data_IF_007734555657
#
_entry.id   IF_007734555657
#
_cell.length_a   1.000
_cell.length_b   1.000
_cell.length_c   1.000
_cell.angle_alpha   90.00
_cell.angle_beta   90.00
_cell.angle_gamma   90.00
#
_symmetry.space_group_name_H-M   'P 1'
#
loop_
_entity.id
_entity.type
_entity.pdbx_description
1 polymer ?
#
# COMPACT_ATOMS: atom_id res chain seq x y z
N UNK A 1 -25.86 -13.95 -14.83
CA UNK A 1 -24.26 -14.13 -13.71
C UNK A 1 -23.85 -15.24 -13.32
N UNK A 2 -22.48 -15.67 -13.60
CA UNK A 2 -22.27 -16.73 -12.97
C UNK A 2 -21.36 -16.81 -11.66
N UNK A 3 -21.03 -15.90 -11.37
CA UNK A 3 -20.47 -15.59 -10.13
C UNK A 3 -19.38 -14.28 -9.65
N UNK A 4 -19.02 -13.90 -8.52
CA UNK A 4 -18.09 -12.84 -8.29
C UNK A 4 -16.41 -13.27 -8.87
N UNK A 5 -15.61 -13.33 -9.55
CA UNK A 5 -14.16 -13.27 -9.29
C UNK A 5 -13.16 -12.43 -8.88
N UNK A 6 -13.73 -11.05 -8.29
CA UNK A 6 -12.74 -10.32 -8.09
C UNK A 6 -13.38 -9.64 -7.17
N UNK A 7 -12.84 -9.12 -5.79
CA UNK A 7 -13.84 -7.69 -4.75
C UNK A 7 -12.92 -6.93 -4.24
N UNK A 8 -13.77 -6.00 -4.12
CA UNK A 8 -12.64 -4.36 -3.34
C UNK A 8 -12.82 -5.11 -1.73
N UNK A 9 -11.59 -4.11 -1.18
CA UNK A 9 -11.62 -4.25 0.27
C UNK A 9 -12.36 -3.79 0.75
N UNK A 10 -13.75 -3.67 0.08
CA UNK A 10 -14.73 -3.35 1.04
C UNK A 10 -15.81 -4.58 0.78
N UNK A 11 -15.19 -5.33 0.14
CA UNK A 11 -16.17 -6.92 -0.28
C UNK A 11 -17.27 -6.26 -1.57
N UNK A 12 -17.37 -5.11 -1.73
CA UNK A 12 -17.94 -5.23 -3.41
C UNK A 12 -17.20 -6.00 -4.64
N UNK A 13 -18.12 -6.22 -5.66
CA UNK A 13 -17.19 -6.80 -6.67
C UNK A 13 -16.85 -5.78 -7.73
N UNK A 14 -15.87 -6.64 -7.87
CA UNK A 14 -14.87 -5.30 -8.80
C UNK A 14 -14.81 -6.06 -10.15
N UNK A 15 -15.09 -7.73 -10.33
CA UNK A 15 -15.42 -8.26 -11.71
C UNK A 15 -16.26 -9.34 -11.11
N UNK A 16 -17.21 -9.58 -12.16
CA UNK A 16 -18.11 -10.65 -12.16
C UNK A 16 -17.99 -11.40 -13.50
N UNK A 17 -18.39 -12.70 -13.03
CA UNK A 17 -18.46 -13.66 -13.84
C UNK A 17 -19.67 -13.55 -15.32
N UNK A 18 -19.22 -13.01 -16.08
CA UNK A 18 -20.68 -13.47 -17.09
C UNK A 18 -21.11 -15.39 -17.79
N UNK A 19 -22.41 -15.26 -18.02
CA UNK A 19 -22.60 -16.59 -18.92
C UNK A 19 -21.89 -16.88 -20.41
N UNK A 20 -21.37 -17.85 -20.95
CA UNK A 20 -20.55 -17.78 -21.80
C UNK A 20 -21.42 -16.74 -23.25
N UNK A 21 -23.33 -17.43 -22.90
CA UNK A 21 -23.85 -17.08 -23.77
C UNK A 21 -25.19 -16.21 -23.46
N UNK A 22 -25.40 -15.27 -24.24
CA UNK A 22 -26.83 -15.00 -23.67
C UNK A 22 -27.86 -15.52 -23.84
N UNK A 23 -29.05 -14.97 -23.54
CA UNK A 23 -30.52 -15.62 -23.37
C UNK A 23 -31.05 -15.68 -24.76
N UNK A 24 -30.81 -15.18 -25.78
CA UNK A 24 -31.04 -15.07 -27.19
C UNK A 24 -29.71 -16.00 -27.88
N UNK A 25 -28.91 -17.14 -26.72
CA UNK A 25 -27.68 -17.64 -27.89
C UNK A 25 -26.59 -16.73 -28.33
N UNK A 26 -26.61 -15.85 -28.12
CA UNK A 26 -25.13 -14.76 -28.45
C UNK A 26 -24.15 -14.71 -28.10
N UNK A 27 -22.80 -14.88 -28.62
CA UNK A 27 -21.62 -15.26 -27.56
C UNK A 27 -21.28 -13.88 -26.62
N UNK A 28 -21.14 -14.00 -25.38
CA UNK A 28 -21.05 -12.80 -24.64
C UNK A 28 -19.54 -12.65 -25.15
N UNK A 29 -18.97 -10.72 -25.12
CA UNK A 29 -17.89 -10.49 -25.75
C UNK A 29 -16.68 -11.13 -24.62
N UNK A 30 -16.26 -10.81 -23.47
CA UNK A 30 -15.87 -11.43 -22.32
C UNK A 30 -17.00 -12.18 -21.28
N UNK A 31 -16.00 -12.98 -20.70
CA UNK A 31 -16.49 -13.81 -19.51
C UNK A 31 -16.17 -12.87 -17.87
N UNK A 32 -15.02 -12.17 -18.13
CA UNK A 32 -14.99 -11.08 -16.80
C UNK A 32 -15.04 -9.84 -17.43
N UNK A 33 -16.24 -9.78 -17.04
CA UNK A 33 -16.97 -8.03 -16.83
C UNK A 33 -16.42 -7.23 -15.33
N UNK A 34 -15.87 -6.19 -15.78
CA UNK A 34 -15.60 -4.84 -14.72
C UNK A 34 -16.58 -4.41 -14.50
N UNK A 35 -17.14 -4.51 -12.95
CA UNK A 35 -18.48 -3.85 -12.69
C UNK A 35 -17.63 -2.81 -11.75
N UNK A 36 -16.56 -2.11 -10.93
CA UNK A 36 -16.21 -1.48 -10.33
C UNK A 36 -16.66 -0.09 -10.97
N UNK A 37 -17.29 1.18 -10.08
CA UNK A 37 -17.77 2.30 -10.91
C UNK A 37 -16.43 3.28 -11.13
N UNK A 38 -15.41 3.34 -9.73
CA UNK A 38 -13.91 3.86 -9.97
C UNK A 38 -13.32 3.24 -10.84
N UNK A 39 -13.16 1.72 -10.95
CA UNK A 39 -12.28 1.22 -12.14
C UNK A 39 -12.72 1.89 -13.38
N UNK A 40 -14.10 1.37 -13.70
CA UNK A 40 -14.89 1.64 -15.08
C UNK A 40 -14.37 3.10 -15.47
N UNK A 41 -14.17 3.85 -14.20
CA UNK A 41 -14.08 5.18 -14.86
C UNK A 41 -12.61 5.39 -15.15
N UNK A 42 -11.64 5.08 -14.14
CA UNK A 42 -10.37 5.29 -14.43
C UNK A 42 -10.17 4.64 -15.83
N UNK A 43 -10.34 3.59 -15.65
CA UNK A 43 -10.09 2.85 -17.60
C UNK A 43 -11.00 3.52 -18.38
N UNK A 44 -11.58 3.95 -18.57
CA UNK A 44 -12.36 4.81 -20.04
C UNK A 44 -11.56 6.06 -19.79
N UNK A 45 -10.82 6.95 -18.96
CA UNK A 45 -10.07 7.78 -18.77
C UNK A 45 -8.53 7.22 -19.70
N UNK A 46 -8.22 6.38 -19.54
CA UNK A 46 -7.03 5.33 -20.11
C UNK A 46 -7.32 5.00 -21.85
N UNK A 47 -8.44 4.98 -21.92
CA UNK A 47 -8.68 4.75 -23.01
C UNK A 47 -9.34 5.98 -23.83
N UNK A 48 -9.61 7.07 -23.45
CA UNK A 48 -9.84 8.54 -24.11
C UNK A 48 -8.65 9.10 -23.98
N UNK A 49 -7.37 8.47 -23.65
CA UNK A 49 -6.30 9.23 -23.61
C UNK A 49 -5.31 8.18 -24.85
N UNK A 50 -5.66 7.26 -25.62
CA UNK A 50 -5.69 6.49 -26.73
C UNK A 50 -4.88 5.30 -26.31
N UNK A 51 -4.74 4.70 -25.14
CA UNK A 51 -4.10 3.69 -24.56
C UNK A 51 -4.33 2.46 -25.02
N UNK A 52 -5.41 2.30 -25.70
CA UNK A 52 -6.18 1.09 -26.77
C UNK A 52 -4.91 0.99 -27.74
N UNK A 53 -4.95 2.10 -28.57
CA UNK A 53 -3.54 2.13 -29.44
C UNK A 53 -2.29 2.25 -28.96
N UNK A 54 -2.00 2.33 -28.03
CA UNK A 54 -0.51 2.30 -27.66
C UNK A 54 -0.40 0.65 -27.08
N UNK A 55 -1.29 0.13 -26.16
CA UNK A 55 -0.77 -1.00 -25.77
C UNK A 55 -1.05 -2.19 -26.96
N UNK A 56 -1.92 -1.94 -27.85
CA UNK A 56 -2.20 -2.51 -29.21
C UNK A 56 -0.87 -2.74 -30.18
N UNK A 57 -0.15 -1.98 -30.25
CA UNK A 57 1.29 -1.57 -30.26
C UNK A 57 2.14 -2.18 -29.72
N UNK A 58 2.16 -2.35 -28.17
CA UNK A 58 3.20 -2.68 -27.52
C UNK A 58 3.62 -4.80 -27.79
N UNK A 59 1.72 -4.99 -27.87
CA UNK A 59 1.53 -5.93 -28.26
C UNK A 59 2.13 -6.49 -29.57
N UNK A 60 1.95 -5.77 -30.62
CA UNK A 60 2.11 -5.98 -31.92
C UNK A 60 3.51 -5.99 -31.95
N UNK A 61 4.46 -5.21 -31.52
CA UNK A 61 6.08 -4.96 -31.29
C UNK A 61 6.92 -5.86 -30.69
N UNK A 62 6.14 -6.45 -29.46
CA UNK A 62 7.09 -7.11 -28.50
C UNK A 62 6.44 -8.55 -28.47
N UNK A 63 7.41 -9.61 -28.59
CA UNK A 63 6.82 -10.88 -28.68
C UNK A 63 6.59 -11.88 -27.39
N UNK A 64 7.18 -11.68 -26.58
CA UNK A 64 6.86 -11.50 -24.80
C UNK A 64 5.25 -11.13 -24.57
N UNK A 65 5.00 -9.95 -24.83
CA UNK A 65 3.55 -9.48 -24.67
C UNK A 65 2.90 -10.20 -25.54
N UNK A 66 2.83 -10.77 -26.78
CA UNK A 66 2.01 -11.17 -28.15
C UNK A 66 2.07 -12.62 -26.73
N UNK A 67 2.98 -13.23 -26.85
CA UNK A 67 3.09 -14.72 -26.25
C UNK A 67 2.09 -14.28 -25.03
N UNK A 68 2.17 -13.86 -23.94
CA UNK A 68 1.14 -13.46 -22.52
C UNK A 68 0.07 -12.74 -23.36
N UNK A 69 -0.30 -12.44 -24.17
CA UNK A 69 -1.66 -12.69 -24.53
C UNK A 69 -2.54 -13.35 -25.10
N UNK A 70 -1.85 -14.04 -25.94
CA UNK A 70 -1.99 -15.15 -26.37
C UNK A 70 -2.33 -16.24 -25.54
N UNK A 71 -1.39 -16.39 -24.27
CA UNK A 71 -1.40 -17.42 -23.59
C UNK A 71 -3.06 -17.08 -22.72
N UNK A 72 -3.46 -15.65 -22.17
CA UNK A 72 -4.21 -15.34 -21.69
C UNK A 72 -5.36 -15.80 -22.54
N UNK A 73 -5.42 -15.22 -23.67
CA UNK A 73 -6.60 -15.94 -24.82
C UNK A 73 -7.38 -17.32 -25.16
N UNK A 74 -6.35 -18.52 -24.72
CA UNK A 74 -6.75 -19.35 -24.48
C UNK A 74 -6.98 -19.98 -23.48
N UNK A 75 -6.51 -19.19 -21.92
CA UNK A 75 -7.23 -19.37 -20.72
C UNK A 75 -8.52 -19.17 -21.08
N UNK A 76 -8.56 -17.84 -21.48
CA UNK A 76 -10.29 -16.77 -21.21
C UNK A 76 -11.07 -18.27 -21.60
N UNK A 77 -10.44 -18.31 -23.35
CA UNK A 77 -11.07 -19.61 -24.35
C UNK A 77 -11.70 -20.49 -23.90
N UNK A 78 -10.68 -21.05 -23.26
CA UNK A 78 -11.22 -22.72 -21.86
C UNK A 78 -11.55 -22.12 -21.79
N UNK A 79 -11.76 -21.29 -20.34
CA UNK A 79 -12.15 -21.36 -19.27
C UNK A 79 -14.21 -21.13 -19.80
N UNK A 80 -14.81 -19.96 -20.76
CA UNK A 80 -15.59 -20.20 -21.38
C UNK A 80 -16.80 -20.92 -21.61
N UNK A 81 -15.58 -22.01 -22.48
CA UNK A 81 -16.26 -23.86 -22.69
C UNK A 81 -16.51 -24.26 -21.85
N UNK A 82 -15.89 -24.20 -20.46
CA UNK A 82 -15.68 -24.90 -19.10
C UNK A 82 -17.15 -24.08 -18.48
N UNK A 83 -17.66 -23.24 -18.43
CA UNK A 83 -18.57 -22.56 -17.57
C UNK A 83 -19.67 -23.25 -18.45
N UNK A 84 -19.93 -23.58 -19.98
CA UNK A 84 -20.98 -24.29 -20.25
C UNK A 84 -21.76 -25.21 -19.79
N UNK A 85 -22.74 -25.61 -18.98
CA UNK A 85 -23.14 -27.07 -18.85
C UNK A 85 -23.35 -28.08 -19.45
N UNK A 86 -22.59 -29.54 -19.21
CA UNK A 86 -22.77 -30.65 -20.26
C UNK A 86 -23.84 -30.69 -21.21
N UNK A 87 -24.80 -30.72 -20.73
CA UNK A 87 -25.85 -30.58 -21.91
C UNK A 87 -25.62 -29.66 -23.24
N UNK A 88 -25.42 -28.74 -22.85
CA UNK A 88 -25.33 -27.24 -23.63
C UNK A 88 -24.24 -27.17 -24.97
N UNK A 89 -23.00 -28.08 -23.78
CA UNK A 89 -21.72 -28.28 -24.77
C UNK A 89 -22.42 -29.31 -25.82
N UNK A 90 -22.63 -30.43 -25.14
CA UNK A 90 -23.20 -31.67 -26.54
C UNK A 90 -24.29 -30.58 -27.78
N UNK A 91 -25.19 -29.98 -27.42
CA UNK A 91 -25.85 -29.22 -27.88
C UNK A 91 -24.98 -28.41 -29.17
N UNK A 92 -24.35 -27.83 -28.61
CA UNK A 92 -23.71 -26.74 -29.13
C UNK A 92 -23.14 -26.88 -30.27
N UNK A 93 -22.20 -28.05 -30.09
CA UNK A 93 -21.27 -29.31 -31.06
C UNK A 93 -22.05 -29.66 -32.25
N UNK A 94 -23.13 -30.34 -31.73
CA UNK A 94 -23.99 -31.28 -32.66
C UNK A 94 -24.48 -30.06 -33.70
N UNK A 95 -25.58 -29.25 -32.95
CA UNK A 95 -26.59 -28.14 -34.00
C UNK A 95 -25.75 -26.64 -34.42
N UNK A 96 -24.89 -26.41 -33.60
CA UNK A 96 -24.09 -25.55 -34.15
C UNK A 96 -22.44 -25.15 -33.86
N UNK A 97 -22.08 -25.93 -34.84
CA UNK A 97 -20.57 -26.53 -34.87
C UNK A 97 -19.85 -24.78 -34.90
N UNK A 98 -20.15 -23.83 -36.18
CA UNK A 98 -19.69 -22.69 -36.13
C UNK A 98 -19.39 -21.77 -34.83
N UNK A 99 -20.22 -21.70 -34.10
CA UNK A 99 -20.95 -21.09 -32.67
C UNK A 99 -19.83 -21.56 -31.53
N UNK A 100 -19.58 -23.32 -31.77
CA UNK A 100 -18.64 -24.01 -31.09
C UNK A 100 -16.94 -23.99 -31.11
N UNK A 101 -16.99 -23.55 -32.16
CA UNK A 101 -15.39 -22.64 -32.59
C UNK A 101 -15.65 -21.69 -32.42
N UNK A 102 -16.32 -20.88 -32.54
CA UNK A 102 -16.09 -19.18 -32.27
C UNK A 102 -15.61 -18.77 -30.58
N UNK A 103 -16.29 -19.85 -30.16
CA UNK A 103 -16.21 -19.64 -28.62
C UNK A 103 -14.92 -20.41 -27.81
N UNK A 104 -14.29 -21.37 -28.59
CA UNK A 104 -13.05 -22.08 -28.35
C UNK A 104 -11.53 -20.99 -29.19
N UNK A 105 -12.01 -19.83 -30.00
CA UNK A 105 -11.19 -19.37 -30.69
C UNK A 105 -11.20 -17.29 -30.05
N UNK A 106 -12.22 -17.04 -29.47
CA UNK A 106 -12.64 -15.64 -29.01
C UNK A 106 -11.80 -15.56 -27.66
N UNK A 107 -11.35 -15.01 -28.01
CA UNK A 107 -10.44 -14.10 -26.49
C UNK A 107 -11.14 -13.35 -25.60
N UNK A 108 -10.47 -12.13 -25.03
CA UNK A 108 -10.54 -11.32 -23.67
C UNK A 108 -11.19 -10.21 -24.63
N UNK A 109 -12.78 -9.76 -24.79
CA UNK A 109 -13.43 -9.13 -25.10
C UNK A 109 -13.75 -9.35 -26.42
N UNK A 110 -13.58 -10.69 -27.02
CA UNK A 110 -14.21 -11.13 -27.86
C UNK A 110 -12.88 -11.18 -29.45
N UNK A 111 -11.96 -11.30 -28.69
CA UNK A 111 -11.21 -10.48 -30.18
C UNK A 111 -10.49 -12.01 -30.68
N UNK A 112 -10.52 -11.86 -32.21
CA UNK A 112 -10.33 -12.94 -32.97
C UNK A 112 -8.77 -12.96 -33.68
N UNK A 113 -8.46 -11.65 -34.04
CA UNK A 113 -7.35 -11.19 -34.26
C UNK A 113 -6.31 -10.23 -33.26
N UNK A 114 -5.11 -9.94 -33.45
CA UNK A 114 -4.06 -9.32 -33.14
C UNK A 114 -5.08 -7.89 -33.04
N UNK A 115 -4.61 -7.14 -31.69
CA UNK A 115 -5.15 -5.83 -31.46
C UNK A 115 -6.15 -5.90 -29.89
N UNK A 116 -5.82 -5.12 -29.22
CA UNK A 116 -6.43 -4.47 -28.27
C UNK A 116 -8.18 -3.94 -28.85
N UNK A 117 -8.98 -4.10 -27.75
CA UNK A 117 -10.79 -3.42 -28.13
C UNK A 117 -10.79 -2.75 -27.32
N UNK A 118 -10.65 -3.19 -25.27
CA UNK A 118 -11.78 -2.75 -24.72
C UNK A 118 -10.21 -2.69 -23.56
N UNK A 119 -9.68 -2.06 -22.45
CA UNK A 119 -9.35 -2.17 -21.76
C UNK A 119 -9.92 -2.64 -20.67
N UNK A 120 -11.19 -2.49 -20.32
CA UNK A 120 -11.70 -2.72 -18.95
C UNK A 120 -11.81 -4.14 -18.79
N UNK A 121 -12.09 -5.02 -19.98
CA UNK A 121 -12.34 -6.40 -20.38
C UNK A 121 -10.88 -7.57 -20.08
N UNK A 122 -9.64 -6.54 -20.55
CA UNK A 122 -8.70 -7.07 -20.22
C UNK A 122 -8.38 -6.73 -18.71
N UNK A 123 -8.62 -5.63 -17.92
CA UNK A 123 -8.29 -5.57 -16.71
C UNK A 123 -9.11 -6.66 -15.92
N UNK A 124 -10.19 -6.82 -16.20
CA UNK A 124 -11.55 -7.77 -15.40
C UNK A 124 -10.61 -9.14 -15.56
N UNK A 125 -9.77 -9.68 -16.76
CA UNK A 125 -9.53 -10.56 -17.19
C UNK A 125 -8.29 -10.67 -16.13
N UNK A 126 -7.43 -9.75 -15.55
CA UNK A 126 -6.62 -9.47 -14.96
C UNK A 126 -6.80 -9.78 -13.52
N UNK A 127 -7.07 -9.05 -12.84
CA UNK A 127 -7.82 -8.85 -11.46
C UNK A 127 -9.16 -10.45 -11.35
N UNK A 128 -9.59 -11.23 -12.21
CA UNK A 128 -9.98 -12.68 -12.18
C UNK A 128 -8.84 -13.39 -11.88
N UNK A 129 -7.51 -13.42 -12.98
CA UNK A 129 -6.58 -14.57 -13.00
C UNK A 129 -5.56 -14.32 -13.11
N UNK A 130 -4.91 -13.29 -13.03
CA UNK A 130 -3.64 -12.40 -13.00
C UNK A 130 -3.14 -12.79 -14.21
N UNK A 131 -3.79 -12.67 -15.16
CA UNK A 131 -3.29 -13.21 -16.54
C UNK A 131 -3.32 -11.89 -17.46
N UNK A 132 -2.68 -12.12 -18.56
CA UNK A 132 -2.62 -10.95 -19.85
C UNK A 132 -1.35 -9.60 -19.19
N UNK A 133 -0.65 -9.65 -20.77
CA UNK A 133 0.29 -8.17 -20.86
C UNK A 133 -0.56 -7.04 -20.77
N UNK A 134 -1.26 -7.11 -21.36
CA UNK A 134 -2.61 -5.52 -21.56
C UNK A 134 -3.26 -5.36 -20.35
N UNK A 135 -4.08 -6.45 -19.89
CA UNK A 135 -4.38 -6.37 -17.89
C UNK A 135 -3.32 -5.59 -17.54
N UNK A 136 -2.38 -5.87 -17.15
CA UNK A 136 -1.18 -6.07 -16.43
C UNK A 136 -0.74 -4.24 -16.57
N UNK A 137 -0.56 -4.12 -17.84
CA UNK A 137 -0.06 -2.45 -18.04
C UNK A 137 -1.09 -1.79 -17.45
N UNK A 138 -2.46 -1.87 -17.62
CA UNK A 138 -3.41 -1.22 -17.28
C UNK A 138 -3.36 -1.23 -15.57
N UNK A 139 -3.10 -1.99 -15.15
CA UNK A 139 -2.67 -1.95 -13.37
C UNK A 139 -1.90 -1.12 -12.87
N UNK A 140 -0.50 -0.72 -13.75
CA UNK A 140 0.76 -0.37 -13.95
C UNK A 140 0.50 1.48 -13.95
N UNK A 141 -0.40 1.18 -15.20
CA UNK A 141 -0.52 2.29 -15.25
C UNK A 141 -1.62 3.15 -14.85
N UNK A 142 -2.57 2.62 -13.79
CA UNK A 142 -3.68 2.53 -12.93
C UNK A 142 -2.92 3.45 -11.60
N UNK A 143 -2.12 2.84 -11.69
CA UNK A 143 -1.00 2.96 -10.14
C UNK A 143 -0.17 3.92 -10.55
N UNK A 144 0.03 4.27 -11.66
CA UNK A 144 1.21 5.86 -12.08
C UNK A 144 0.23 6.77 -12.02
N UNK A 145 -1.24 6.99 -12.23
CA UNK A 145 -2.68 7.82 -11.95
C UNK A 145 -3.01 7.83 -10.48
N UNK A 146 -1.85 6.90 -9.48
CA UNK A 146 -2.81 7.23 -8.05
C UNK A 146 -4.07 6.28 -7.98
N UNK A 147 -4.31 5.22 -8.60
CA UNK A 147 -5.81 4.94 -8.70
C UNK A 147 -5.76 3.63 -7.27
N UNK A 148 -6.60 3.89 -6.38
CA UNK A 148 -6.75 2.57 -5.29
C UNK A 148 -7.42 1.75 -6.05
N UNK A 149 -6.19 0.96 -6.44
CA UNK A 149 -7.11 -1.08 -7.01
C UNK A 149 -7.64 -1.44 -6.09
N UNK A 150 -7.63 -1.11 -4.64
CA UNK A 150 -8.12 -2.13 -3.87
C UNK A 150 -10.20 -1.90 -3.22
N UNK A 151 -10.18 -0.20 -4.27
CA UNK A 151 -11.43 0.60 -3.75
C UNK A 151 -11.06 1.56 -3.17
N UNK A 152 -12.24 2.62 -2.90
CA UNK A 152 -12.15 3.76 -2.66
C UNK A 152 -13.56 4.08 -2.08
N UNK A 153 -14.04 4.14 -0.76
CA UNK A 153 -15.20 4.93 -0.08
C UNK A 153 -15.76 6.31 -1.00
N UNK A 154 -15.28 6.59 -2.11
CA UNK A 154 -15.89 7.44 -3.00
C UNK A 154 -16.31 6.81 -4.23
N UNK A 155 -15.63 5.68 -4.52
CA UNK A 155 -16.48 4.80 -5.94
C UNK A 155 -17.64 4.65 -5.97
N UNK A 156 -18.43 4.91 -5.33
CA UNK A 156 -20.21 5.28 -5.29
C UNK A 156 -20.66 3.87 -5.22
N UNK A 157 -19.67 2.34 -4.83
CA UNK A 157 -20.67 1.37 -4.47
C UNK A 157 -21.45 1.28 -3.36
N UNK A 158 -20.63 2.24 -2.24
CA UNK A 158 -21.31 2.43 -1.06
C UNK A 158 -22.62 4.05 -0.59
N UNK A 159 -23.14 3.49 -2.22
CA UNK A 159 -24.39 4.65 -2.40
C UNK A 159 -23.90 5.87 -2.79
N UNK A 160 -24.62 7.27 -3.03
CA UNK A 160 -24.96 7.74 -3.21
C UNK A 160 -23.26 8.78 -2.75
N UNK A 161 -22.40 8.91 -3.11
CA UNK A 161 -21.07 9.56 -2.91
C UNK A 161 -21.19 10.72 -1.79
N UNK A 162 -21.14 10.34 -0.10
CA UNK A 162 -21.54 11.24 0.53
C UNK A 162 -20.93 12.45 0.03
N UNK A 163 -21.63 13.61 0.22
CA UNK A 163 -21.24 14.95 -0.25
C UNK A 163 -19.61 15.12 0.42
N UNK A 164 -18.94 15.85 0.15
CA UNK A 164 -17.12 15.87 0.93
C UNK A 164 -18.06 16.56 2.33
N UNK A 165 -17.45 15.55 3.70
CA UNK A 165 -17.52 16.21 4.41
C UNK A 165 -17.14 17.51 4.84
N UNK A 166 -17.66 19.02 5.07
CA UNK A 166 -17.11 20.26 5.16
C UNK A 166 -15.56 19.87 6.17
N UNK A 167 -14.39 19.80 5.31
CA UNK A 167 -13.31 19.22 5.83
C UNK A 167 -12.68 18.23 5.20
N UNK A 168 -12.53 17.42 4.09
CA UNK A 168 -12.03 16.20 3.62
C UNK A 168 -10.78 17.06 2.97
N UNK A 169 -9.59 16.30 3.90
CA UNK A 169 -8.01 16.64 3.70
C UNK A 169 -7.19 15.82 3.42
N UNK A 170 -6.40 16.18 2.90
CA UNK A 170 -4.52 15.54 2.24
C UNK A 170 -3.79 15.77 2.86
N UNK A 171 -2.65 14.62 3.00
CA UNK A 171 -0.96 14.98 3.24
C UNK A 171 -0.65 14.26 1.54
N UNK A 172 0.08 14.95 1.40
CA UNK A 172 1.10 14.23 0.54
C UNK A 172 2.44 14.03 1.53
N UNK A 173 3.23 13.58 1.29
CA UNK A 173 4.46 12.74 2.37
C UNK A 173 5.76 12.53 1.41
N UNK A 174 7.03 13.30 1.22
CA UNK A 174 7.72 13.03 0.25
C UNK A 174 8.33 12.48 1.01
N UNK A 175 9.32 11.04 1.73
CA UNK A 175 9.76 10.19 2.15
C UNK A 175 11.29 9.72 1.54
N UNK A 176 12.44 9.52 1.87
CA UNK A 176 13.74 9.20 1.56
C UNK A 176 13.21 7.90 0.20
N UNK A 177 12.54 7.19 0.57
CA UNK A 177 12.31 5.82 -0.02
C UNK A 177 10.98 6.05 -0.83
N UNK A 178 10.09 6.39 -0.71
CA UNK A 178 8.76 6.15 -1.09
C UNK A 178 8.26 7.89 -0.60
N UNK A 179 7.04 8.27 -1.70
CA UNK A 179 6.20 9.24 -1.31
C UNK A 179 4.91 8.34 -1.05
N UNK A 180 4.19 9.00 -0.11
CA UNK A 180 2.95 8.64 0.24
C UNK A 180 2.12 9.56 0.28
N UNK A 181 0.43 9.48 -0.08
CA UNK A 181 -0.45 10.22 0.63
C UNK A 181 -1.92 9.93 1.21
N UNK A 182 -2.19 10.47 1.86
CA UNK A 182 -3.36 9.80 3.16
C UNK A 182 -4.41 10.81 2.55
N UNK A 183 -5.76 10.90 1.91
CA UNK A 183 -7.20 11.43 2.16
C UNK A 183 -8.34 10.71 3.04
N UNK A 184 -8.19 12.25 3.92
CA UNK A 184 -9.37 11.61 5.22
C UNK A 184 -10.55 12.58 5.21
N UNK A 185 -11.48 12.27 5.74
CA UNK A 185 -12.85 12.74 5.93
C UNK A 185 -12.26 13.43 7.49
N UNK A 186 -12.83 14.85 7.84
CA UNK A 186 -12.82 15.49 9.44
C UNK A 186 -14.06 14.48 9.76
N UNK A 187 -14.24 13.93 10.73
CA UNK A 187 -15.47 13.59 11.30
C UNK A 187 -15.02 14.16 12.94
N UNK A 188 -16.42 14.22 13.45
CA UNK A 188 -15.98 15.03 14.87
C UNK A 188 -15.39 14.20 15.84
N UNK A 189 -15.44 12.24 15.52
CA UNK A 189 -14.73 11.14 16.71
C UNK A 189 -13.19 11.28 15.90
N UNK A 190 -12.79 11.98 15.24
CA UNK A 190 -11.57 12.04 14.44
C UNK A 190 -11.86 11.51 12.99
N UNK A 191 -10.30 11.09 12.46
CA UNK A 191 -10.53 11.20 10.76
C UNK A 191 -11.46 9.87 10.34
N UNK A 192 -11.84 9.54 9.06
CA UNK A 192 -12.17 8.35 8.25
C UNK A 192 -11.58 8.47 7.21
N UNK A 193 -10.58 7.19 7.07
CA UNK A 193 -10.12 7.12 5.66
C UNK A 193 -10.57 7.30 4.30
N UNK A 194 -10.41 7.63 3.48
CA UNK A 194 -10.79 8.08 2.01
C UNK A 194 -10.28 7.15 1.35
N UNK A 195 -8.92 7.36 1.34
CA UNK A 195 -8.04 6.70 0.02
C UNK A 195 -6.28 7.38 0.77
N UNK A 196 -5.66 5.75 0.81
CA UNK A 196 -4.13 5.76 0.88
C UNK A 196 -3.10 5.24 0.07
N UNK A 197 -2.02 6.03 -0.42
CA UNK A 197 -0.95 5.83 -1.58
C UNK A 197 0.08 5.32 -1.01
N UNK A 198 0.66 4.63 -1.51
CA UNK A 198 2.17 4.75 -1.56
C UNK A 198 2.79 4.20 -2.66
N UNK A 199 4.23 4.91 -3.06
CA UNK A 199 4.44 4.60 -4.24
C UNK A 199 6.07 4.80 -3.90
N UNK A 200 7.02 4.02 -4.14
CA UNK A 200 8.22 3.98 -3.83
C UNK A 200 9.18 4.24 -4.89
N UNK A 201 9.59 6.12 -4.94
CA UNK A 201 10.11 6.58 -5.53
C UNK A 201 12.18 7.10 -5.49
N UNK A 202 12.50 6.80 -4.47
CA UNK A 202 13.84 6.45 -3.46
C UNK A 202 14.18 7.84 -4.09
N UNK A 203 13.44 8.97 -3.56
CA UNK A 203 13.91 10.09 -3.14
C UNK A 203 15.34 10.36 -3.33
N UNK A 204 15.89 9.50 -2.26
CA UNK A 204 17.21 9.31 -1.31
C UNK A 204 18.58 9.03 -2.35
N UNK A 205 18.39 8.68 -3.32
CA UNK A 205 18.84 8.23 -4.55
C UNK A 205 19.74 9.53 -4.78
N UNK A 206 18.39 10.57 -5.20
CA UNK A 206 18.89 11.70 -6.11
C UNK A 206 20.00 12.47 -5.06
N UNK A 207 20.28 12.12 -3.55
CA UNK A 207 21.11 12.72 -2.61
C UNK A 207 22.66 12.99 -2.93
N UNK A 208 22.69 13.89 -3.92
CA UNK A 208 24.48 13.76 -4.23
C UNK A 208 25.19 15.41 -3.93
N UNK A 209 26.04 15.69 -3.21
CA UNK A 209 26.95 17.08 -2.65
C UNK A 209 25.71 17.58 -1.75
N UNK A 210 24.79 17.19 -0.90
CA UNK A 210 24.46 17.87 -0.09
C UNK A 210 22.83 18.15 -0.80
N UNK A 211 22.59 17.72 -1.56
CA UNK A 211 21.21 18.64 -2.74
C UNK A 211 20.57 17.32 -3.26
N UNK A 212 19.57 17.51 -3.43
CA UNK A 212 18.63 16.22 -3.94
C UNK A 212 18.52 16.91 -5.73
N UNK A 213 18.42 15.84 -6.13
CA UNK A 213 19.06 16.51 -8.03
C UNK A 213 18.30 14.68 -8.77
N UNK A 214 18.42 15.31 -10.15
CA UNK A 214 18.44 14.15 -11.21
C UNK A 214 17.17 13.35 -10.93
N UNK A 215 17.20 11.77 -12.10
CA UNK A 215 16.09 11.70 -11.65
C UNK A 215 14.90 11.05 -10.84
N UNK A 216 15.26 10.65 -9.50
CA UNK A 216 14.98 10.25 -8.40
C UNK A 216 13.93 11.61 -7.76
N UNK A 217 14.54 12.82 -7.93
CA UNK A 217 13.98 14.17 -7.84
C UNK A 217 12.28 14.25 -8.37
N UNK A 218 12.79 14.05 -9.74
CA UNK A 218 11.78 13.99 -10.93
C UNK A 218 10.87 13.34 -11.14
N UNK A 219 11.06 11.79 -10.69
CA UNK A 219 10.15 10.81 -10.48
C UNK A 219 8.85 11.29 -9.07
N UNK A 220 9.96 12.02 -8.16
CA UNK A 220 8.79 11.81 -7.04
C UNK A 220 8.11 13.00 -7.34
N UNK A 221 8.56 14.27 -7.96
CA UNK A 221 8.06 15.47 -8.52
C UNK A 221 6.87 15.19 -9.29
N UNK A 222 6.68 14.35 -10.45
CA UNK A 222 5.47 13.90 -11.04
C UNK A 222 4.68 12.89 -10.08
N UNK A 223 5.23 12.11 -9.69
CA UNK A 223 3.91 11.59 -8.37
C UNK A 223 3.38 12.07 -7.22
N UNK A 224 4.40 13.18 -7.03
CA UNK A 224 3.63 14.27 -5.80
C UNK A 224 2.64 15.14 -6.92
N UNK A 225 2.54 15.36 -7.73
CA UNK A 225 1.80 16.18 -8.59
C UNK A 225 0.31 15.08 -9.52
N UNK A 226 0.23 14.14 -9.02
CA UNK A 226 -0.69 13.33 -9.35
C UNK A 226 -1.44 12.72 -8.19
N UNK A 227 -0.70 12.91 -7.25
CA UNK A 227 -1.84 12.17 -5.61
C UNK A 227 -2.10 12.95 -5.36
N UNK A 228 -1.07 14.94 -5.73
CA UNK A 228 -2.47 15.92 -5.50
C UNK A 228 -3.87 16.19 -5.90
N UNK A 229 -3.32 16.03 -7.43
CA UNK A 229 -4.09 15.82 -8.38
C UNK A 229 -5.33 15.12 -7.72
N UNK A 230 -5.21 13.50 -7.55
CA UNK A 230 -6.35 12.42 -7.07
C UNK A 230 -6.31 13.09 -6.31
N UNK A 231 -6.37 13.37 -5.08
CA UNK A 231 -6.39 13.87 -3.40
C UNK A 231 -7.45 15.18 -3.93
N UNK A 232 -7.59 16.17 -5.08
CA UNK A 232 -8.35 16.63 -5.31
C UNK A 232 -9.70 16.33 -6.15
N UNK A 233 -9.36 15.36 -6.93
CA UNK A 233 -10.28 14.73 -7.82
C UNK A 233 -11.51 13.75 -6.68
N UNK A 234 -10.95 13.32 -5.72
CA UNK A 234 -11.42 12.78 -4.64
C UNK A 234 -12.44 13.67 -3.77
N UNK A 235 -12.51 15.44 -3.90
CA UNK A 235 -13.00 16.38 -3.00
C UNK A 235 -11.93 16.58 -1.91
N UNK A 236 -10.81 16.84 -2.11
CA UNK A 236 -9.99 17.07 -0.85
C UNK A 236 -10.03 18.66 -1.17
N UNK A 237 -10.45 19.68 -0.57
CA UNK A 237 -10.28 21.12 -0.31
C UNK A 237 -8.76 21.26 0.14
N UNK A 238 -8.67 20.74 1.06
CA UNK A 238 -7.08 21.06 1.90
C UNK A 238 -6.06 20.00 1.63
N UNK A 239 -4.73 20.46 1.08
CA UNK A 239 -3.88 19.58 0.66
C UNK A 239 -2.47 20.35 1.42
N UNK A 240 -1.78 19.65 2.35
CA UNK A 240 -0.63 19.60 2.95
C UNK A 240 0.36 18.94 2.25
N UNK A 241 1.64 19.64 1.73
CA UNK A 241 2.32 18.63 0.98
C UNK A 241 4.19 18.76 2.13
N UNK A 242 4.32 17.41 2.77
CA UNK A 242 5.28 18.02 3.79
C UNK A 242 6.72 16.93 3.27
N UNK A 243 7.52 17.44 3.49
CA UNK A 243 8.93 16.65 3.04
C UNK A 243 10.15 16.34 4.54
N UNK A 244 10.41 14.82 4.77
CA UNK A 244 10.86 14.60 5.71
C UNK A 244 12.26 14.20 5.85
N UNK A 245 12.82 13.51 6.24
CA UNK A 245 14.62 13.06 6.87
C UNK A 245 15.34 13.52 5.81
N UNK A 246 15.35 13.39 4.06
CA UNK A 246 16.20 13.50 3.06
C UNK A 246 15.96 14.84 2.60
N UNK A 247 14.27 15.59 2.61
CA UNK A 247 14.22 16.86 2.32
C UNK A 247 14.84 17.60 3.43
N UNK A 248 14.76 17.42 4.44
CA UNK A 248 15.54 18.54 5.75
C UNK A 248 16.93 18.55 5.61
N UNK A 249 17.76 17.27 5.07
CA UNK A 249 18.89 17.27 4.90
C UNK A 249 19.72 18.24 3.81
N UNK A 250 18.56 18.42 2.79
CA UNK A 250 19.20 18.99 1.41
C UNK A 250 19.29 20.65 1.60
N UNK A 251 20.32 20.84 0.63
CA UNK A 251 21.19 22.17 0.91
C UNK A 251 20.11 23.21 -0.10
N UNK A 252 19.90 22.27 -0.62
CA UNK A 252 18.47 23.18 -1.85
C UNK A 252 17.32 22.96 -1.71
N UNK A 253 16.69 23.61 -0.21
CA UNK A 253 15.10 23.50 0.01
C UNK A 253 14.36 24.40 -0.33
N UNK A 254 14.95 25.23 -0.97
CA UNK A 254 14.19 26.22 -1.46
C UNK A 254 13.84 26.44 -3.23
N UNK A 255 14.52 25.55 -3.67
CA UNK A 255 14.09 25.17 -5.12
C UNK A 255 13.73 24.18 -4.84
N UNK A 256 13.51 23.29 -4.36
CA UNK A 256 12.37 22.06 -3.63
C UNK A 256 11.42 22.63 -3.69
N UNK A 257 11.10 23.42 -2.62
CA UNK A 257 10.16 23.85 -2.40
C UNK A 257 8.94 24.73 -3.16
N UNK A 258 9.44 25.56 -4.34
CA UNK A 258 9.25 25.97 -5.46
C UNK A 258 8.74 24.90 -6.51
N UNK A 259 9.52 24.15 -6.46
CA UNK A 259 9.16 22.72 -7.50
C UNK A 259 8.20 21.93 -6.86
N UNK A 260 8.19 21.64 -6.01
CA UNK A 260 6.79 20.94 -5.34
C UNK A 260 5.94 21.97 -5.66
N UNK A 261 5.42 23.06 -5.09
CA UNK A 261 4.31 24.00 -5.56
C UNK A 261 4.37 24.21 -6.75
N UNK A 262 4.52 24.17 -7.99
CA UNK A 262 4.73 24.19 -9.13
C UNK A 262 4.30 22.53 -9.54
N UNK A 263 4.69 21.59 -8.81
CA UNK A 263 4.06 20.39 -9.21
C UNK A 263 2.62 19.93 -8.17
N UNK A 264 2.64 20.31 -7.18
CA UNK A 264 1.05 19.83 -6.55
C UNK A 264 0.43 20.85 -6.21
N UNK A 265 0.99 22.68 -6.45
CA UNK A 265 -0.09 23.39 -6.06
C UNK A 265 -0.46 23.39 -4.41
N UNK A 266 0.64 22.87 -3.62
CA UNK A 266 0.75 22.92 -2.33
C UNK A 266 1.77 22.93 -1.75
N UNK A 267 2.20 24.39 -0.15
CA UNK A 267 3.51 24.85 0.21
C UNK A 267 4.21 23.35 0.79
N UNK A 268 5.45 23.20 0.92
CA UNK A 268 6.12 22.25 0.74
C UNK A 268 6.68 22.85 2.41
N UNK A 269 6.15 21.80 3.94
CA UNK A 269 6.25 21.98 5.02
C UNK A 269 7.50 21.11 4.92
N UNK A 270 8.56 21.22 5.32
CA UNK A 270 9.73 20.26 5.81
C UNK A 270 9.71 20.34 7.68
N UNK A 271 9.26 19.03 8.08
CA UNK A 271 9.03 18.81 9.28
C UNK A 271 10.90 18.04 10.02
N UNK A 272 11.01 18.68 11.21
CA UNK A 272 11.78 18.50 12.09
C UNK A 272 11.62 16.83 12.57
N UNK A 273 12.29 16.00 13.14
CA UNK A 273 12.21 14.55 13.34
C UNK A 273 11.30 14.92 14.67
N UNK A 274 10.95 16.15 15.59
CA UNK A 274 10.66 15.96 16.96
C UNK A 274 8.80 16.19 16.19
N UNK A 275 8.54 17.07 15.08
CA UNK A 275 7.58 17.37 14.70
C UNK A 275 6.86 16.09 14.19
N UNK A 276 7.82 15.07 13.05
CA UNK A 276 7.19 13.88 12.97
C UNK A 276 6.69 12.89 14.25
N UNK A 277 7.79 12.68 14.96
CA UNK A 277 7.31 11.58 16.35
C UNK A 277 6.07 12.20 17.02
N UNK A 278 5.65 13.38 17.14
CA UNK A 278 4.69 14.43 17.66
C UNK A 278 3.03 13.84 16.48
N UNK A 279 3.85 13.90 15.28
CA UNK A 279 2.85 13.81 14.23
C UNK A 279 2.26 12.12 14.25
N UNK A 280 3.43 11.38 14.64
CA UNK A 280 3.62 9.65 14.45
C UNK A 280 2.59 9.43 15.51
N UNK A 281 2.91 10.01 17.04
CA UNK A 281 1.94 9.40 17.95
C UNK A 281 0.59 10.00 18.66
N UNK A 282 0.39 11.54 17.50
CA UNK A 282 -1.28 11.75 17.08
C UNK A 282 -1.64 10.61 16.60
N UNK A 283 -1.19 10.59 15.32
CA UNK A 283 -2.21 9.59 14.68
C UNK A 283 -2.43 8.42 14.70
N UNK A 284 -1.31 8.13 15.44
CA UNK A 284 -1.40 6.29 15.68
C UNK A 284 -2.47 6.31 17.52
N UNK A 285 -2.61 6.96 18.09
CA UNK A 285 -3.53 7.49 18.60
C UNK A 285 -5.53 7.28 18.25
N UNK A 286 -5.37 8.64 17.19
CA UNK A 286 -6.85 8.42 16.49
C UNK A 286 -7.01 7.65 16.04
N UNK A 287 -6.03 6.79 14.60
CA UNK A 287 -6.27 5.42 14.69
C UNK A 287 -6.84 4.69 15.43
N UNK A 288 -6.49 4.02 15.96
CA UNK A 288 -6.35 3.42 17.20
C UNK A 288 -8.06 3.80 18.29
N UNK A 289 -8.30 5.06 17.97
CA UNK A 289 -9.01 5.53 18.98
C UNK A 289 -8.94 5.38 20.85
N UNK A 290 -7.29 5.54 21.07
CA UNK A 290 -6.86 5.30 22.11
C UNK A 290 -7.55 6.42 23.29
N UNK A 291 -8.45 6.27 24.20
CA UNK A 291 -8.55 7.31 24.96
C UNK A 291 -7.68 7.95 26.30
N UNK A 292 -7.14 6.72 26.85
CA UNK A 292 -6.14 6.74 27.78
C UNK A 292 -4.62 7.11 27.37
N UNK A 293 -3.58 6.64 28.57
CA UNK A 293 -2.53 6.78 28.45
C UNK A 293 -1.71 5.84 26.95
N UNK A 294 -0.85 6.57 26.20
CA UNK A 294 -0.33 5.93 25.27
C UNK A 294 0.90 5.90 24.95
N UNK A 295 1.78 5.02 24.76
CA UNK A 295 3.27 4.88 24.50
C UNK A 295 3.24 4.52 22.75
N UNK A 296 4.09 4.92 22.23
CA UNK A 296 3.83 4.65 20.43
C UNK A 296 5.61 4.37 20.60
N UNK A 297 5.79 3.35 19.46
CA UNK A 297 6.76 3.58 18.97
C UNK A 297 7.12 3.67 17.56
N UNK A 298 7.54 4.21 16.86
CA UNK A 298 7.97 4.09 15.85
C UNK A 298 9.68 3.83 15.16
N UNK A 299 9.35 2.73 14.73
CA UNK A 299 10.84 1.77 14.44
C UNK A 299 11.02 1.71 12.88
N UNK A 300 11.68 2.84 12.44
CA UNK A 300 12.32 3.04 11.36
C UNK A 300 13.66 2.32 10.59
N UNK A 301 14.26 2.67 9.78
CA UNK A 301 15.57 2.25 9.62
C UNK A 301 16.83 2.49 10.07
N UNK A 302 16.58 3.61 10.04
CA UNK A 302 17.67 4.80 11.02
C UNK A 302 17.92 4.71 12.40
N UNK A 303 16.45 5.01 12.93
CA UNK A 303 16.14 5.62 14.46
C UNK A 303 15.29 4.75 14.78
N UNK A 304 15.01 4.81 15.93
CA UNK A 304 13.52 4.18 16.87
C UNK A 304 13.23 5.52 17.72
N UNK A 305 11.35 5.85 17.52
CA UNK A 305 11.55 7.40 18.17
C UNK A 305 10.21 6.85 18.93
N UNK A 306 10.25 7.05 20.38
CA UNK A 306 9.66 6.83 21.40
C UNK A 306 8.55 8.59 22.13
N UNK A 307 7.35 7.73 22.10
CA UNK A 307 6.14 9.01 22.12
C UNK A 307 5.42 8.81 23.43
N UNK A 308 5.37 9.22 24.69
CA UNK A 308 4.34 9.01 25.32
C UNK A 308 3.65 10.29 26.38
N UNK A 309 2.27 10.30 25.94
CA UNK A 309 1.03 10.90 26.54
C UNK A 309 -0.38 9.92 26.53
N UNK A 310 -0.85 11.18 27.25
CA UNK A 310 -2.58 11.26 27.12
C UNK A 310 -3.53 12.04 26.57
N UNK A 311 -2.82 13.16 25.97
CA UNK A 311 -3.45 14.00 25.35
C UNK A 311 -2.81 13.95 23.90
N UNK A 312 -3.33 14.94 23.09
CA UNK A 312 -3.00 14.73 21.40
C UNK A 312 -1.26 15.09 21.19
N UNK A 313 -0.67 15.93 22.52
CA UNK A 313 0.90 15.70 22.49
C UNK A 313 1.55 15.11 23.28
N UNK A 314 2.80 14.44 23.38
CA UNK A 314 3.27 13.60 24.19
C UNK A 314 3.79 14.23 25.23
N UNK A 315 3.95 14.29 26.38
CA UNK A 315 4.60 14.24 27.50
C UNK A 315 6.26 14.18 27.55
N UNK A 316 6.66 13.02 26.72
CA UNK A 316 8.11 13.01 26.87
C UNK A 316 8.03 12.00 25.33
N UNK A 317 9.08 12.58 24.88
CA UNK A 317 9.92 12.32 23.53
C UNK A 317 11.30 11.12 23.73
N UNK A 318 11.50 10.46 23.27
CA UNK A 318 13.00 9.64 22.93
C UNK A 318 13.17 9.58 21.44
N UNK A 319 14.06 9.80 20.57
CA UNK A 319 15.35 9.21 19.27
C UNK A 319 16.05 8.60 19.76
N UNK A 320 16.60 7.25 19.12
CA UNK A 320 17.93 6.60 19.41
C UNK A 320 17.90 6.11 18.14
N UNK A 321 19.50 6.02 18.04
CA UNK A 321 19.65 5.71 16.28
C UNK A 321 20.05 4.02 16.29
N UNK A 322 18.82 3.65 16.94
CA UNK A 322 18.70 1.95 17.05
C UNK A 322 17.45 2.05 15.84
N UNK A 323 17.41 2.30 14.84
CA UNK A 323 17.04 1.96 13.50
C UNK A 323 17.16 0.09 13.13
N UNK A 324 16.20 0.02 12.58
CA UNK A 324 16.26 -1.89 11.73
C UNK A 324 17.17 -2.09 11.00
N UNK A 325 17.30 -1.40 10.18
CA UNK A 325 18.61 -1.23 9.07
C UNK A 325 19.79 -0.60 9.50
N UNK A 326 19.77 -0.10 10.13
CA UNK A 326 21.56 0.22 10.92
C UNK A 326 22.28 -0.31 12.07
N UNK A 327 21.13 -1.66 12.67
CA UNK A 327 21.33 -2.48 13.60
C UNK A 327 21.37 -3.46 12.76
N UNK A 328 20.93 -3.88 11.81
CA UNK A 328 21.05 -5.02 10.67
C UNK A 328 22.14 -5.01 10.01
N UNK A 329 22.66 -3.69 9.83
CA UNK A 329 24.30 -3.82 8.91
C UNK A 329 25.38 -3.65 10.24
N UNK A 330 25.12 -2.68 11.24
CA UNK A 330 26.24 -2.85 12.25
C UNK A 330 26.24 -4.79 12.83
N UNK A 331 25.25 -5.13 12.74
CA UNK A 331 25.39 -6.59 13.62
C UNK A 331 25.55 -7.73 13.05
N UNK A 332 25.48 -7.53 11.18
CA UNK A 332 25.19 -8.16 10.00
C UNK A 332 24.06 -9.21 9.94
N UNK A 333 23.04 -8.35 10.57
CA UNK A 333 22.01 -9.67 11.01
C UNK A 333 21.90 -10.11 9.54
N UNK A 334 21.12 -11.51 9.35
CA UNK A 334 20.42 -12.05 7.96
C UNK A 334 21.34 -12.97 7.43
N UNK A 335 22.15 -13.60 7.80
CA UNK A 335 23.61 -14.96 7.71
C UNK A 335 23.25 -15.83 8.50
N UNK A 336 23.25 -15.53 10.15
CA UNK A 336 23.59 -16.88 11.16
C UNK A 336 22.76 -15.86 12.32
N UNK A 337 22.34 -17.13 12.83
CA UNK A 337 21.33 -16.74 13.90
C UNK A 337 22.37 -15.79 15.49
N UNK A 338 23.39 -16.35 15.26
CA UNK A 338 24.11 -15.85 15.83
C UNK A 338 24.16 -14.27 15.94
N UNK A 339 24.16 -13.37 15.31
CA UNK A 339 24.38 -12.05 14.85
C UNK A 339 23.00 -11.32 15.86
N UNK A 340 21.98 -11.79 15.70
CA UNK A 340 20.58 -11.73 16.29
C UNK A 340 21.52 -11.92 17.96
N UNK A 341 21.58 -12.46 18.52
CA UNK A 341 22.34 -12.74 19.71
C UNK A 341 22.90 -11.52 20.50
N UNK A 342 24.03 -11.22 19.41
CA UNK A 342 24.93 -10.23 19.34
C UNK A 342 23.94 -9.01 19.42
N UNK A 343 23.15 -9.07 18.67
CA UNK A 343 22.52 -7.82 18.98
C UNK A 343 21.63 -7.49 19.83
N UNK A 344 21.32 -8.21 20.42
CA UNK A 344 20.11 -8.98 21.67
C UNK A 344 20.88 -8.55 22.99
N UNK A 345 22.28 -9.12 23.13
CA UNK A 345 23.46 -8.73 24.05
C UNK A 345 23.16 -7.39 24.25
N UNK A 346 23.57 -6.67 23.11
CA UNK A 346 23.85 -5.04 22.98
C UNK A 346 22.87 -4.53 23.41
N UNK A 347 21.37 -4.58 23.25
CA UNK A 347 20.47 -3.85 23.04
C UNK A 347 20.16 -4.00 24.90
N UNK A 348 20.26 -4.83 25.54
CA UNK A 348 20.32 -5.18 26.84
C UNK A 348 21.34 -4.50 27.44
N UNK A 349 22.58 -4.39 27.34
CA UNK A 349 23.64 -3.65 27.56
C UNK A 349 23.37 -2.00 27.56
N UNK A 350 23.00 -1.31 26.44
CA UNK A 350 22.35 0.16 25.98
C UNK A 350 21.55 0.52 26.69
N UNK A 351 20.39 -0.46 27.16
CA UNK A 351 18.96 -0.26 27.27
C UNK A 351 19.21 0.87 29.25
N UNK A 352 19.46 0.48 29.86
CA UNK A 352 20.15 1.02 31.20
C UNK A 352 20.47 2.16 30.84
N UNK A 353 21.57 2.52 30.00
CA UNK A 353 22.28 4.09 29.86
C UNK A 353 21.03 4.97 29.39
N UNK A 354 20.25 4.49 28.00
CA UNK A 354 19.59 5.40 27.36
C UNK A 354 17.74 5.53 27.39
N UNK A 355 17.38 4.01 28.06
CA UNK A 355 16.09 4.07 28.37
C UNK A 355 15.70 3.32 29.67
N UNK A 356 16.57 4.28 30.47
CA UNK A 356 16.23 3.92 31.87
C UNK A 356 15.10 4.31 32.53
N UNK A 357 14.38 5.42 32.33
CA UNK A 357 12.96 6.12 32.36
C UNK A 357 12.03 5.61 31.68
N UNK A 358 12.44 4.66 30.90
CA UNK A 358 11.24 4.00 30.09
C UNK A 358 10.87 2.56 30.30
N UNK A 359 11.44 2.14 31.51
CA UNK A 359 11.58 0.95 31.59
C UNK A 359 10.04 0.73 32.33
N UNK A 360 9.43 0.15 32.25
CA UNK A 360 7.87 0.13 32.64
C UNK A 360 6.75 0.56 32.25
N UNK A 361 7.61 1.66 31.84
CA UNK A 361 6.36 2.54 30.89
C UNK A 361 4.52 2.23 30.52
N UNK A 362 4.75 0.98 29.66
CA UNK A 362 3.20 0.60 28.95
C UNK A 362 2.93 -0.14 30.02
N UNK A 363 2.91 -0.79 31.08
CA UNK A 363 2.08 -0.82 32.09
C UNK A 363 0.57 -0.55 32.57
N UNK A 364 0.75 1.02 32.19
CA UNK A 364 -0.76 1.60 32.38
C UNK A 364 -0.74 2.35 31.50
N UNK A 365 -0.12 2.16 30.01
CA UNK A 365 -0.21 2.93 28.73
C UNK A 365 -0.35 1.51 27.73
N UNK A 366 -1.13 2.04 26.66
CA UNK A 366 -1.23 1.52 24.98
C UNK A 366 0.04 1.47 24.38
N UNK A 367 0.52 0.13 24.62
CA UNK A 367 1.72 -0.13 23.83
C UNK A 367 1.35 -0.10 22.15
N UNK A 368 2.23 0.91 21.33
CA UNK A 368 1.05 0.97 20.19
C UNK A 368 2.70 1.29 19.05
N UNK A 369 2.92 0.35 18.01
CA UNK A 369 3.98 0.41 16.99
C UNK A 369 3.40 0.49 16.04
N UNK A 370 4.50 1.61 14.78
CA UNK A 370 3.99 2.09 14.39
C UNK A 370 4.84 1.71 13.26
N UNK A 371 5.06 1.67 11.58
CA UNK A 371 6.19 1.80 10.29
C UNK A 371 5.90 -0.11 10.14
N UNK A 372 7.05 0.15 9.16
CA UNK A 372 7.03 -1.44 8.43
C UNK A 372 7.49 -2.52 9.09
N UNK A 373 8.16 -2.84 10.03
CA UNK A 373 8.46 -3.37 11.11
C UNK A 373 7.52 -4.01 11.48
N UNK A 374 6.63 -3.32 12.13
CA UNK A 374 5.39 -3.33 13.23
C UNK A 374 3.99 -4.24 12.13
N UNK A 375 3.84 -3.61 10.85
CA UNK A 375 3.20 -3.77 10.09
C UNK A 375 3.27 -5.12 9.13
N UNK A 376 4.81 -5.23 9.27
CA UNK A 376 4.93 -6.49 8.67
C UNK A 376 4.80 -7.74 9.51
N UNK A 377 5.07 -7.38 10.84
CA UNK A 377 5.32 -8.64 11.43
C UNK A 377 3.60 -9.31 11.94
N UNK A 378 2.37 -8.05 11.77
CA UNK A 378 1.35 -8.08 11.76
C UNK A 378 0.89 -8.93 10.73
N UNK A 379 1.03 -8.39 9.38
CA UNK A 379 0.76 -9.59 8.43
C UNK A 379 1.66 -10.87 8.33
N UNK A 380 2.38 -11.26 8.97
CA UNK A 380 3.47 -12.19 8.78
C UNK A 380 2.16 -13.31 9.70
N UNK A 381 2.26 -12.69 11.06
CA UNK A 381 1.35 -13.40 11.96
C UNK A 381 -0.06 -14.08 11.31
N UNK A 382 -0.61 -12.95 10.84
CA UNK A 382 -1.90 -13.81 9.87
C UNK A 382 -1.51 -13.97 8.44
N UNK A 383 -0.56 -14.81 8.17
CA UNK A 383 -0.43 -14.80 6.94
C UNK A 383 -0.90 -14.28 5.79
N UNK A 384 -0.67 -13.14 5.60
CA UNK A 384 -1.39 -12.26 4.61
C UNK A 384 -0.77 -12.80 3.21
N UNK A 385 -1.18 -13.08 2.83
CA UNK A 385 -0.71 -13.22 1.03
C UNK A 385 -0.75 -11.93 -0.04
N UNK A 386 -1.07 -11.09 0.71
CA UNK A 386 -1.55 -9.42 -0.11
C UNK A 386 -1.79 -8.51 1.40
N UNK A 387 -1.07 -7.48 1.34
CA UNK A 387 -1.51 -6.61 2.42
C UNK A 387 -2.38 -5.92 2.54
N UNK A 388 -3.43 -6.19 3.69
CA UNK A 388 -4.79 -5.98 3.89
C UNK A 388 -4.81 -4.88 5.61
N UNK A 389 -4.75 -3.58 5.21
CA UNK A 389 -4.54 -2.48 6.10
C UNK A 389 -5.66 -2.92 7.22
N UNK A 390 -6.91 -2.99 6.79
CA UNK A 390 -8.20 -2.85 7.29
C UNK A 390 -7.53 -4.13 8.93
N UNK A 391 -7.04 -5.39 8.19
CA UNK A 391 -6.27 -6.40 8.85
C UNK A 391 -5.35 -6.12 9.59
N UNK A 392 -4.21 -5.46 9.29
CA UNK A 392 -2.89 -4.95 9.86
C UNK A 392 -3.38 -3.57 11.13
N UNK A 393 -4.52 -2.81 10.65
CA UNK A 393 -4.43 -2.17 11.57
C UNK A 393 -5.48 -2.39 13.41
N UNK A 394 -4.98 -2.30 14.11
CA UNK A 394 -5.56 -2.45 15.13
C UNK A 394 -4.77 -4.26 15.61
N UNK A 395 -4.40 -4.83 14.95
CA UNK A 395 -3.84 -6.44 15.53
C UNK A 395 -2.82 -5.98 16.42
N UNK A 396 -3.36 -6.70 17.34
CA UNK A 396 -2.31 -6.82 19.08
C UNK A 396 -1.33 -8.08 18.67
N UNK A 397 -0.21 -8.11 18.46
CA UNK A 397 1.10 -8.93 18.76
C UNK A 397 1.29 -9.17 20.43
N UNK A 398 1.35 -10.04 20.36
CA UNK A 398 1.14 -10.79 21.85
C UNK A 398 3.01 -10.56 21.84
N UNK A 399 3.53 -10.57 23.05
CA UNK A 399 5.28 -10.34 23.36
C UNK A 399 5.28 -11.77 23.16
N UNK A 400 5.10 -12.94 23.40
CA UNK A 400 5.44 -13.97 23.27
C UNK A 400 5.54 -14.86 21.57
N UNK A 401 4.26 -14.08 21.34
CA UNK A 401 4.77 -13.81 19.38
C UNK A 401 5.75 -13.10 18.79
N UNK A 402 6.23 -11.87 19.54
CA UNK A 402 7.65 -11.52 18.95
C UNK A 402 8.60 -12.22 18.81
N UNK A 403 8.33 -12.82 20.42
CA UNK A 403 9.99 -13.71 20.44
C UNK A 403 10.05 -14.68 19.55
N UNK A 404 8.95 -15.86 19.42
CA UNK A 404 8.57 -16.42 17.99
C UNK A 404 8.58 -16.17 17.21
N UNK A 405 8.43 -14.81 16.48
CA UNK A 405 9.14 -14.82 15.23
C UNK A 405 10.36 -14.17 15.14
N UNK A 406 11.30 -13.67 16.31
CA UNK A 406 12.78 -13.22 16.35
C UNK A 406 13.03 -14.67 15.86
N UNK A 407 12.56 -16.24 16.78
CA UNK A 407 13.41 -17.14 17.17
C UNK A 407 13.26 -18.15 15.54
N UNK A 408 12.10 -17.93 14.65
CA UNK A 408 11.46 -18.26 13.56
C UNK A 408 12.43 -17.59 12.62
N UNK A 409 12.62 -16.35 12.70
CA UNK A 409 13.45 -15.19 11.65
C UNK A 409 14.89 -15.75 11.35
N UNK A 410 15.42 -16.08 12.68
CA UNK A 410 16.39 -16.71 12.56
C UNK A 410 17.50 -18.06 12.42
N UNK A 411 15.71 -18.34 12.40
CA UNK A 411 16.72 -19.69 12.14
C UNK A 411 16.39 -19.67 10.45
N UNK A 412 15.48 -19.11 10.18
CA UNK A 412 15.42 -19.36 8.21
C UNK A 412 16.60 -18.67 7.55
N UNK A 413 16.73 -19.35 6.28
CA UNK A 413 18.15 -19.02 5.81
C UNK A 413 16.92 -17.65 5.14
N UNK A 414 18.26 -16.98 4.60
CA UNK A 414 17.74 -15.60 3.94
C UNK A 414 17.20 -15.60 2.58
N UNK A 415 17.29 -16.87 2.15
CA UNK A 415 16.40 -16.65 0.56
C UNK A 415 15.13 -17.58 0.91
N UNK A 416 14.88 -18.30 2.03
CA UNK A 416 13.38 -18.06 2.70
C UNK A 416 12.52 -17.28 3.17
N UNK A 417 13.10 -15.99 3.51
CA UNK A 417 12.81 -14.88 3.94
C UNK A 417 11.79 -14.02 2.90
N UNK A 418 12.21 -13.75 1.70
CA UNK A 418 11.65 -13.19 0.95
C UNK A 418 10.22 -13.92 0.32
N UNK A 419 10.12 -15.12 0.69
CA UNK A 419 8.81 -16.15 0.70
C UNK A 419 7.69 -15.89 1.19
N UNK A 420 8.12 -15.44 2.48
CA UNK A 420 7.66 -15.69 4.18
C UNK A 420 5.92 -14.36 3.30
N UNK A 421 4.78 -14.99 3.67
CA UNK A 421 3.52 -14.73 3.50
C UNK A 421 3.65 -13.25 4.43
N UNK A 422 2.95 -12.18 3.86
CA UNK A 422 2.99 -10.82 4.90
C UNK A 422 4.08 -9.56 5.17
N UNK A 423 5.35 -10.78 4.42
CA UNK A 423 6.79 -10.14 3.79
C UNK A 423 6.93 -9.17 2.96
N UNK A 424 7.10 -8.01 3.01
CA UNK A 424 7.89 -7.59 1.65
C UNK A 424 9.35 -8.22 1.53
N UNK A 425 9.41 -8.83 0.37
CA UNK A 425 10.85 -8.76 0.04
C UNK A 425 11.95 -8.09 0.10
N UNK A 426 11.29 -6.51 -0.05
CA UNK A 426 12.69 -5.59 -0.19
C UNK A 426 12.72 -4.95 1.48
N UNK A 427 12.05 -5.90 2.48
CA UNK A 427 12.14 -5.45 4.05
C UNK A 427 12.49 -7.24 4.68
N UNK A 428 12.85 -7.75 3.65
CA UNK A 428 13.84 -9.35 4.20
C UNK A 428 14.85 -9.25 5.00
N UNK A 429 16.10 -8.33 4.73
CA UNK A 429 17.16 -7.79 4.90
C UNK A 429 17.31 -7.22 6.61
N UNK A 430 16.14 -6.69 6.59
CA UNK A 430 16.13 -6.23 7.58
C UNK A 430 14.88 -6.47 8.71
N UNK A 431 14.33 -7.57 8.73
CA UNK A 431 12.79 -7.51 9.50
C UNK A 431 13.70 -8.21 10.34
N UNK A 432 14.59 -8.90 10.49
CA UNK A 432 15.22 -10.05 11.79
C UNK A 432 15.38 -9.05 12.77
N UNK A 433 16.89 -7.90 13.03
CA UNK A 433 16.70 -6.92 13.21
C UNK A 433 15.85 -5.93 14.15
N UNK A 434 14.75 -5.60 13.15
CA UNK A 434 13.35 -5.15 13.36
C UNK A 434 12.76 -5.51 14.74
N UNK A 435 12.03 -7.21 14.40
CA UNK A 435 11.73 -7.81 15.68
C UNK A 435 12.51 -7.86 16.88
N UNK A 436 13.67 -8.08 16.37
CA UNK A 436 14.80 -8.05 17.79
C UNK A 436 14.21 -6.97 18.26
N UNK A 437 14.52 -5.68 18.03
CA UNK A 437 14.69 -4.26 18.61
C UNK A 437 12.72 -4.25 19.23
N UNK A 438 12.01 -4.52 18.63
CA UNK A 438 10.26 -4.73 18.82
C UNK A 438 9.95 -5.41 20.03
N UNK A 439 10.39 -6.93 20.11
CA UNK A 439 10.61 -7.60 21.07
C UNK A 439 11.30 -7.35 22.49
N UNK A 440 12.63 -6.66 22.41
CA UNK A 440 12.96 -6.15 23.11
C UNK A 440 13.00 -5.01 23.71
N UNK A 441 12.17 -3.91 23.29
CA UNK A 441 11.67 -2.82 23.72
C UNK A 441 10.02 -3.20 24.38
N UNK A 442 9.82 -3.94 23.72
CA UNK A 442 8.04 -4.78 24.51
C UNK A 442 8.49 -5.32 26.05
N UNK A 443 9.60 -5.67 25.74
CA UNK A 443 9.85 -6.33 27.56
C UNK A 443 10.27 -5.49 27.92
N UNK A 444 11.30 -4.37 27.81
CA UNK A 444 11.49 -3.53 28.65
C UNK A 444 10.46 -2.85 28.97
N UNK A 445 9.59 -2.35 28.17
CA UNK A 445 8.65 -1.24 28.64
C UNK A 445 7.13 -2.09 29.11
N UNK A 446 7.59 -3.52 29.65
CA UNK A 446 6.77 -4.08 30.56
C UNK A 446 5.40 -4.36 29.43
N UNK A 447 5.18 -4.03 28.31
CA UNK A 447 4.20 -4.30 27.70
C UNK A 447 3.66 -6.17 27.16
N UNK A 448 2.60 -6.14 27.31
CA UNK A 448 2.27 -7.83 27.60
C UNK A 448 1.51 -7.85 25.74
N UNK A 449 1.72 -6.68 24.94
CA UNK A 449 1.09 -6.96 23.36
C UNK A 449 1.72 -5.60 22.78
N UNK A 450 2.42 -5.51 21.70
CA UNK A 450 2.03 -4.55 21.09
C UNK A 450 0.82 -4.56 19.77
N UNK A 451 0.56 -3.08 20.38
CA UNK A 451 -0.91 -2.82 19.08
C UNK A 451 -0.05 -2.40 18.10
N UNK A 452 -0.63 -2.52 16.92
CA UNK A 452 -0.23 -1.81 15.59
C UNK A 452 -0.68 -0.76 15.00
N UNK A 453 -0.76 -0.09 14.48
CA UNK A 453 -0.89 0.86 13.93
C UNK A 453 -0.70 1.22 12.77
N UNK A 454 -1.72 0.94 11.33
CA UNK A 454 -1.53 1.65 9.97
C UNK A 454 -1.17 3.60 9.77
N UNK A 455 -1.78 3.86 11.10
CA UNK A 455 -1.90 5.19 10.78
C UNK A 455 -0.58 6.11 11.97
N UNK A 456 -0.22 7.08 11.29
CA UNK A 456 1.14 7.56 11.50
C UNK A 456 1.29 9.08 11.01
N UNK A 457 2.31 9.61 11.34
CA UNK A 457 2.31 11.54 11.09
C UNK A 457 1.68 12.05 9.78
N UNK A 458 0.59 10.98 8.63
CA UNK A 458 0.03 11.98 7.79
C UNK A 458 -1.55 12.00 8.40
N UNK A 459 -2.22 11.13 9.53
CA UNK A 459 -2.91 11.12 10.26
C UNK A 459 -2.66 11.68 11.22
N UNK A 460 -1.91 12.04 11.89
CA UNK A 460 -1.94 13.09 12.92
C UNK A 460 -1.07 14.42 12.26
N UNK A 461 -0.77 14.75 11.33
CA UNK A 461 -0.91 16.04 10.68
C UNK A 461 -2.27 16.55 10.26
N UNK A 462 -2.79 15.92 9.42
CA UNK A 462 -4.81 15.94 9.42
C UNK A 462 -5.17 16.28 10.52
N UNK A 463 -4.84 16.15 11.63
CA UNK A 463 -5.65 16.26 12.79
C UNK A 463 -4.97 17.34 13.26
N UNK A 464 -4.11 17.59 13.47
CA UNK A 464 -3.31 19.02 13.87
C UNK A 464 -4.26 19.69 13.01
N UNK A 465 -4.16 20.30 11.86
CA UNK A 465 -4.18 20.60 11.05
C UNK A 465 -5.85 21.65 11.26
N UNK A 466 -6.47 20.25 11.13
CA UNK A 466 -8.24 20.59 11.46
C UNK A 466 -8.40 21.35 12.99
N UNK A 467 -7.40 21.16 13.96
CA UNK A 467 -7.40 22.03 15.16
C UNK A 467 -7.17 23.30 15.12
N UNK A 468 -6.03 23.97 14.11
CA UNK A 468 -5.65 25.20 13.73
C UNK A 468 -6.70 25.87 12.71
N UNK A 469 -7.53 25.68 12.07
CA UNK A 469 -8.39 26.02 11.74
C UNK A 469 -10.07 26.07 11.81
N UNK A 470 -10.51 25.77 13.01
CA UNK A 470 -11.88 26.04 13.68
C UNK A 470 -11.40 26.92 15.02
#
# INVERSE_FOLDING_TARGET
MAGVAARCRFGFPQVVVNRPLGDDGTPMPTLFWLVCPLLIQEVSRLEAQGWIRALGQEVASQPEAAAAEARADRIHALLRRRLLPVAERRRLRAEAPRLWERLARSGIGGRQQRGVKCLHAHLANYLALGEGYVGRRVVELLRQEAVPLAGSRVCGCLGPSRPPSAGRAAVVELGSHSIRALVADRAPQGLELVEEHLQVTRLGEGFQDGRLQGPALERTLAMAGRLAARARRVGADHLLVVGTSAVREAANREELARRVQEATGGALRVLTGEEEAQATFRGARVGLKVTGPALVVDLGGGSVELAQGAGATPRRLLSLPWGALRLAQRFGTGRDPAQVVRLQAWLKEQAPLVLAGWRGAAREAAWIGVGGTATSLAAMDQELCRYQPDRVHGYRLPRETLNRWVAKLAALPPEALGRLPGLDPERAPVILAGAAILAFLTEWVGAQALLVSTWDLMAGLLVADGAAGA
#
